data_IF_945050503712
#
_entry.id   IF_945050503712
#
_cell.length_a   1.000
_cell.length_b   1.000
_cell.length_c   1.000
_cell.angle_alpha   90.00
_cell.angle_beta   90.00
_cell.angle_gamma   90.00
#
_symmetry.space_group_name_H-M   'P 1'
#
loop_
_entity.id
_entity.type
_entity.pdbx_description
1 polymer ?
#
# COMPACT_ATOMS: atom_id res chain seq x y z
N UNK A 1 4.56 -7.09 -13.05
CA UNK A 1 4.42 -6.43 -12.19
C UNK A 1 4.81 -5.93 -10.67
N UNK A 2 4.72 -4.78 -10.26
CA UNK A 2 4.76 -3.91 -9.04
C UNK A 2 4.66 -4.53 -7.76
N UNK A 3 5.89 -5.24 -7.31
CA UNK A 3 5.96 -5.77 -5.70
C UNK A 3 5.21 -5.07 -4.98
N UNK A 4 4.16 -5.55 -3.84
CA UNK A 4 3.61 -5.16 -3.24
C UNK A 4 4.28 -4.52 -2.34
N UNK A 5 5.58 -4.87 -1.62
CA UNK A 5 6.40 -4.62 -0.66
C UNK A 5 6.98 -2.80 -0.98
N UNK A 6 7.57 -2.84 -2.45
CA UNK A 6 7.67 -1.33 -3.14
C UNK A 6 6.74 -0.27 -2.98
N UNK A 7 5.57 -0.86 -3.29
CA UNK A 7 4.34 -0.22 -2.40
C UNK A 7 4.17 0.49 -1.55
N UNK A 8 4.27 -0.54 -0.28
CA UNK A 8 4.03 -0.61 0.95
C UNK A 8 5.69 0.90 1.68
N UNK A 9 6.52 0.39 0.86
CA UNK A 9 7.51 1.25 1.91
C UNK A 9 7.65 2.58 1.11
N UNK A 10 7.34 2.57 -0.09
CA UNK A 10 6.83 4.11 -0.93
C UNK A 10 5.57 4.55 -0.68
N UNK A 11 4.98 4.22 0.04
CA UNK A 11 3.40 4.89 0.12
C UNK A 11 2.89 4.83 1.60
N UNK A 12 3.94 4.20 2.38
CA UNK A 12 3.67 4.23 4.21
C UNK A 12 3.32 5.12 4.48
N UNK A 13 3.89 6.71 4.60
CA UNK A 13 3.80 7.74 5.28
C UNK A 13 2.65 8.15 4.42
N UNK A 14 2.26 7.82 3.07
CA UNK A 14 0.61 8.87 2.41
C UNK A 14 -0.30 8.14 3.11
N UNK A 15 -0.59 6.59 3.13
CA UNK A 15 -1.64 5.96 3.48
C UNK A 15 -2.16 5.88 5.07
N UNK A 16 -0.37 5.73 5.96
CA UNK A 16 -0.56 6.26 7.11
C UNK A 16 -1.42 7.60 7.63
N UNK A 17 -0.47 8.61 7.02
CA UNK A 17 -1.22 10.18 7.39
C UNK A 17 -2.95 9.89 6.76
N UNK A 18 -3.05 9.27 6.09
CA UNK A 18 -4.68 9.33 4.94
C UNK A 18 -5.61 7.97 5.65
N UNK A 19 -5.69 7.82 6.12
CA UNK A 19 -6.01 6.22 6.64
C UNK A 19 -7.28 6.32 5.66
N UNK A 20 -8.30 7.24 5.86
CA UNK A 20 -9.88 7.60 5.08
C UNK A 20 -9.53 7.39 3.25
N UNK A 21 -7.98 7.75 2.89
CA UNK A 21 -7.69 7.63 1.24
C UNK A 21 -8.04 6.23 0.41
N UNK A 22 -8.94 6.67 -0.60
CA UNK A 22 -10.00 5.68 -1.08
C UNK A 22 -8.93 5.06 -2.41
N UNK A 23 -9.01 3.70 -1.83
CA UNK A 23 -8.09 2.74 -3.01
C UNK A 23 -7.88 3.48 -4.64
N UNK A 24 -8.96 4.21 -5.02
CA UNK A 24 -8.33 4.84 -6.81
C UNK A 24 -7.70 5.90 -6.70
N UNK A 25 -7.63 6.48 -5.28
CA UNK A 25 -6.74 7.72 -4.91
C UNK A 25 -5.05 7.26 -4.71
N UNK A 26 -4.95 6.11 -3.79
CA UNK A 26 -3.67 5.33 -4.15
C UNK A 26 -3.46 4.71 -5.53
N UNK A 27 -4.42 4.25 -5.99
CA UNK A 27 -3.88 3.53 -7.36
C UNK A 27 -3.39 4.74 -8.25
N UNK A 28 -3.62 5.51 -8.48
CA UNK A 28 -3.56 6.79 -8.96
C UNK A 28 -1.89 7.34 -8.75
N UNK A 29 -2.25 7.60 -7.43
CA UNK A 29 -0.86 7.85 -6.76
C UNK A 29 0.30 6.80 -7.38
N UNK A 30 0.15 5.46 -6.85
CA UNK A 30 0.95 4.30 -7.20
C UNK A 30 1.44 4.57 -8.92
N UNK A 31 0.55 4.17 -9.34
CA UNK A 31 0.68 4.29 -11.07
C UNK A 31 1.09 5.83 -12.01
N UNK A 32 1.13 7.08 -11.39
CA UNK A 32 1.85 7.91 -11.57
C UNK A 32 3.32 8.30 -11.03
N UNK A 33 3.65 7.97 -9.81
CA UNK A 33 5.02 7.85 -9.02
C UNK A 33 5.97 6.81 -9.51
N UNK A 34 5.61 5.67 -9.73
CA UNK A 34 5.97 4.77 -9.78
C UNK A 34 6.19 4.27 -11.56
N UNK A 35 5.60 5.33 -12.52
CA UNK A 35 5.18 5.24 -13.92
C UNK A 35 4.90 3.46 -14.12
N UNK A 36 3.79 2.81 -13.66
CA UNK A 36 3.54 1.55 -13.69
C UNK A 36 2.05 1.15 -13.49
N UNK A 37 1.03 0.28 -14.02
CA UNK A 37 0.08 0.45 -13.93
C UNK A 37 -0.02 -0.54 -12.78
N UNK A 38 -1.19 -0.77 -11.63
CA UNK A 38 -0.78 -1.51 -10.47
C UNK A 38 -2.77 -1.84 -10.31
N UNK A 39 -2.74 -2.97 -10.26
CA UNK A 39 -4.05 -3.32 -9.78
C UNK A 39 -4.66 -3.21 -8.48
N UNK A 40 -6.15 -2.82 -8.77
CA UNK A 40 -6.76 -2.40 -6.86
C UNK A 40 -6.43 -3.33 -6.04
N UNK A 41 -6.50 -4.88 -5.85
CA UNK A 41 -6.44 -5.44 -5.31
C UNK A 41 -4.90 -5.25 -4.89
N UNK A 42 -3.71 -5.13 -5.14
CA UNK A 42 -2.15 -4.86 -4.63
C UNK A 42 -2.81 -3.83 -3.79
N UNK A 43 -3.29 -2.36 -4.12
CA UNK A 43 -3.37 -0.97 -3.36
C UNK A 43 -4.33 -1.68 -1.75
N UNK A 44 -5.45 -2.13 -2.34
CA UNK A 44 -6.23 -2.63 -1.18
C UNK A 44 -5.18 -3.63 -0.18
N UNK A 45 -4.44 -4.68 -0.96
CA UNK A 45 -3.69 -5.09 0.54
C UNK A 45 -2.57 -3.97 0.67
N UNK A 46 -1.48 -3.26 0.14
CA UNK A 46 -0.61 -2.39 0.93
C UNK A 46 -1.56 -1.83 1.98
N UNK A 47 -2.92 -1.10 1.26
CA UNK A 47 -3.77 0.08 2.36
C UNK A 47 -4.07 -0.95 3.63
N UNK A 48 -3.91 -2.25 3.76
CA UNK A 48 -4.23 -3.09 4.89
C UNK A 48 -3.04 -3.07 5.65
N UNK A 49 -2.09 -3.85 5.31
CA UNK A 49 -0.82 -3.83 5.74
C UNK A 49 -0.28 -2.67 6.72
N UNK A 50 -0.54 -1.29 5.66
CA UNK A 50 0.05 0.12 6.30
C UNK A 50 -0.99 0.18 7.78
N UNK A 51 -2.30 -0.23 7.61
CA UNK A 51 -3.20 0.11 8.75
C UNK A 51 -2.95 -1.16 10.00
N UNK A 52 -2.70 -2.59 9.59
CA UNK A 52 -2.35 -3.31 10.66
C UNK A 52 -1.02 -2.82 11.43
N UNK A 53 0.08 -3.01 10.83
CA UNK A 53 1.26 -1.92 11.31
C UNK A 53 0.74 -0.68 12.20
N UNK A 54 -0.15 -0.02 11.95
CA UNK A 54 -0.48 1.27 13.11
C UNK A 54 -1.27 0.64 13.96
N UNK A 55 -1.96 -0.30 13.43
CA UNK A 55 -2.59 -0.56 14.40
C UNK A 55 -2.04 -1.57 16.09
N UNK A 56 -0.70 -2.27 15.50
CA UNK A 56 0.54 -3.01 16.18
C UNK A 56 -0.42 -4.42 15.61
N UNK A 57 -0.87 -4.58 15.07
CA UNK A 57 -1.40 -6.08 14.78
C UNK A 57 -0.42 -6.52 13.65
N UNK A 58 0.52 -6.30 13.86
CA UNK A 58 1.70 -6.54 12.45
C UNK A 58 2.43 -7.38 12.72
N UNK A 59 1.72 -9.05 11.81
CA UNK A 59 1.86 -10.36 11.93
C UNK A 59 2.34 -10.67 10.29
N UNK A 60 3.58 -11.05 10.04
CA UNK A 60 4.06 -11.56 9.26
C UNK A 60 3.69 -11.40 7.99
N UNK A 61 3.16 -10.93 7.49
CA UNK A 61 2.46 -10.35 5.81
C UNK A 61 3.97 -9.57 4.98
N UNK A 62 5.07 -9.55 5.64
CA UNK A 62 5.94 -9.28 4.89
C UNK A 62 6.80 -9.86 4.48
N UNK A 63 6.75 -10.63 5.87
CA UNK A 63 7.98 -11.78 5.93
C UNK A 63 7.85 -12.76 4.47
N UNK A 64 6.48 -12.87 4.28
CA UNK A 64 6.03 -14.34 3.14
C UNK A 64 6.01 -13.37 1.75
N UNK A 65 6.56 -12.67 1.59
CA UNK A 65 6.27 -11.88 0.14
C UNK A 65 7.70 -11.63 -0.53
#
# INVERSE_FOLDING_TARGET
IVNLKVIVEHFEATIGDHPKMKLREIQIRVASKMHVNVNMTRCRRAKKMVKDKLAGNFVQELAML
#
